data_IF_826563600343
#
_entry.id   IF_826563600343
#
_cell.length_a   1.000
_cell.length_b   1.000
_cell.length_c   1.000
_cell.angle_alpha   90.00
_cell.angle_beta   90.00
_cell.angle_gamma   90.00
#
_symmetry.space_group_name_H-M   'P 1'
#
loop_
_entity.id
_entity.type
_entity.pdbx_description
1 polymer ?
#
# COMPACT_ATOMS: atom_id res chain seq x y z
N UNK A 1 37.36 -5.26 26.73
CA UNK A 1 36.70 -3.98 25.97
C UNK A 1 36.71 -4.35 24.38
N UNK A 2 35.67 -5.36 23.23
CA UNK A 2 35.76 -5.57 21.94
C UNK A 2 34.86 -4.75 21.81
N UNK A 3 35.52 -4.11 20.83
CA UNK A 3 34.60 -3.34 20.22
C UNK A 3 33.34 -4.08 19.03
N UNK A 4 32.68 -4.47 19.24
CA UNK A 4 31.88 -5.33 18.28
C UNK A 4 30.88 -4.47 17.75
N UNK A 5 31.62 -3.69 16.45
CA UNK A 5 30.69 -2.66 15.65
C UNK A 5 31.14 -2.44 14.33
N UNK A 6 30.35 -2.47 13.75
CA UNK A 6 30.59 -1.49 12.37
C UNK A 6 30.72 -0.03 12.74
N UNK A 7 31.69 0.46 12.01
CA UNK A 7 31.94 2.04 11.65
C UNK A 7 30.67 2.93 11.71
N UNK A 8 30.60 4.17 12.12
CA UNK A 8 29.44 5.14 12.29
C UNK A 8 29.51 5.50 10.77
N UNK A 9 30.12 4.79 9.66
CA UNK A 9 29.93 4.84 8.24
C UNK A 9 29.36 3.47 8.06
N UNK A 10 28.63 2.45 8.86
CA UNK A 10 28.42 1.22 8.99
C UNK A 10 29.37 0.14 7.89
N UNK A 11 30.22 0.51 7.63
CA UNK A 11 31.45 -0.30 7.05
C UNK A 11 31.91 -1.47 7.98
N UNK A 12 32.15 -2.53 7.95
CA UNK A 12 32.84 -3.35 9.20
C UNK A 12 34.36 -3.17 9.12
N UNK A 13 34.72 -2.42 10.75
CA UNK A 13 36.14 -2.56 10.65
C UNK A 13 36.77 -3.83 10.78
N UNK A 14 36.29 -4.84 11.80
CA UNK A 14 36.34 -6.19 12.02
C UNK A 14 35.76 -7.40 11.82
N UNK A 15 36.49 -8.33 11.78
CA UNK A 15 36.26 -10.02 11.66
C UNK A 15 34.74 -10.56 12.09
N UNK A 16 33.84 -9.50 12.94
CA UNK A 16 32.84 -9.84 12.89
C UNK A 16 31.79 -9.61 12.15
N UNK A 17 31.81 -10.47 10.83
CA UNK A 17 30.57 -9.89 9.86
C UNK A 17 30.14 -11.55 9.73
N UNK A 18 28.80 -11.48 10.38
CA UNK A 18 28.12 -12.64 10.46
C UNK A 18 27.86 -13.43 8.78
N UNK A 19 28.81 -14.68 8.65
CA UNK A 19 29.16 -15.31 7.03
C UNK A 19 29.78 -13.71 6.14
N UNK A 20 30.37 -13.15 6.82
CA UNK A 20 31.05 -11.57 5.71
C UNK A 20 30.58 -11.06 5.28
N UNK A 21 29.44 -11.21 6.05
CA UNK A 21 28.48 -9.50 5.25
C UNK A 21 28.28 -8.40 7.34
N UNK A 22 28.26 -7.39 6.93
CA UNK A 22 28.07 -6.39 7.92
C UNK A 22 26.73 -6.46 8.28
N UNK A 23 26.10 -6.25 9.87
CA UNK A 23 24.66 -6.12 10.30
C UNK A 23 24.45 -5.19 9.81
N UNK A 24 23.25 -4.36 9.13
CA UNK A 24 23.30 -3.27 9.25
C UNK A 24 22.05 -2.54 10.32
N UNK A 25 21.90 -1.46 11.07
CA UNK A 25 20.84 -1.67 11.83
C UNK A 25 20.04 -0.67 11.49
N UNK A 26 18.42 -0.62 12.12
CA UNK A 26 16.92 0.01 11.78
C UNK A 26 17.18 1.16 11.22
N UNK A 27 18.08 2.64 11.53
CA UNK A 27 18.05 3.77 10.67
C UNK A 27 18.71 3.38 9.46
N UNK A 28 19.87 2.28 9.22
CA UNK A 28 19.95 2.28 7.85
C UNK A 28 19.79 0.85 7.61
N UNK A 29 18.66 0.13 7.16
CA UNK A 29 18.51 -1.33 6.83
C UNK A 29 19.13 -1.88 5.98
N UNK A 30 19.55 -1.38 4.87
CA UNK A 30 19.70 -1.40 3.26
C UNK A 30 21.44 -1.72 3.27
N UNK A 31 21.62 -3.17 3.45
CA UNK A 31 23.27 -3.66 2.89
C UNK A 31 23.61 -3.24 1.34
N UNK A 32 24.13 -2.63 0.70
CA UNK A 32 24.53 -2.42 -0.65
C UNK A 32 26.07 -1.94 -1.07
N UNK A 33 26.34 -2.72 -1.76
CA UNK A 33 28.37 -2.03 -1.68
C UNK A 33 28.97 -1.65 -0.77
N UNK A 34 29.16 -2.65 0.32
CA UNK A 34 29.98 -2.97 1.45
C UNK A 34 29.16 -1.68 2.48
N UNK A 35 28.38 -1.12 2.22
CA UNK A 35 27.93 0.03 2.90
C UNK A 35 26.44 -0.05 3.06
N UNK A 36 25.98 0.39 4.82
CA UNK A 36 24.74 0.41 4.88
C UNK A 36 23.76 1.70 4.60
N UNK A 37 23.02 2.08 4.05
CA UNK A 37 22.07 2.60 3.64
C UNK A 37 20.69 2.67 4.17
N UNK A 38 20.53 4.25 3.96
CA UNK A 38 18.95 4.32 4.73
C UNK A 38 18.07 4.30 3.55
N UNK A 39 16.70 3.46 4.05
CA UNK A 39 15.74 3.12 3.01
C UNK A 39 15.68 4.36 2.76
N UNK A 40 14.30 4.35 1.55
CA UNK A 40 13.58 5.81 0.76
C UNK A 40 12.31 5.34 0.51
N UNK A 41 10.85 6.22 0.52
CA UNK A 41 9.86 6.29 0.46
C UNK A 41 9.93 6.37 -1.15
N UNK A 42 8.63 5.94 -1.70
CA UNK A 42 8.72 6.51 -3.60
C UNK A 42 8.88 8.21 -3.40
N UNK A 43 9.33 8.26 -4.21
CA UNK A 43 9.81 9.86 -4.78
C UNK A 43 11.03 10.75 -4.11
N UNK A 44 11.81 9.38 -2.85
CA UNK A 44 12.54 9.87 -2.04
C UNK A 44 13.88 9.81 -2.95
N UNK A 45 15.10 10.48 -2.52
CA UNK A 45 16.35 10.37 -3.37
C UNK A 45 16.78 9.24 -2.81
N UNK A 46 17.64 8.45 -4.24
CA UNK A 46 17.98 7.16 -3.74
C UNK A 46 19.65 6.89 -4.75
N UNK A 47 20.59 6.11 -4.24
CA UNK A 47 21.93 5.72 -4.96
C UNK A 47 21.60 4.33 -5.79
N UNK A 48 20.89 3.57 -5.07
CA UNK A 48 20.15 2.05 -5.04
C UNK A 48 18.84 1.43 -5.47
N UNK A 49 18.31 0.66 -6.39
CA UNK A 49 16.91 0.21 -6.17
C UNK A 49 16.89 -0.17 -4.69
N UNK A 50 17.75 -0.82 -4.35
CA UNK A 50 17.72 -1.98 -2.69
C UNK A 50 17.08 -0.83 -1.82
N UNK A 51 17.45 0.58 -1.77
CA UNK A 51 16.88 1.90 -0.92
C UNK A 51 15.09 1.47 -1.00
N UNK A 52 15.17 1.91 -2.25
CA UNK A 52 13.15 1.92 -2.95
C UNK A 52 12.94 0.63 -1.95
N UNK A 53 13.12 -0.35 -3.06
CA UNK A 53 12.44 -1.45 -2.46
C UNK A 53 12.01 -2.30 -1.22
N UNK A 54 13.20 -1.67 -0.13
CA UNK A 54 13.29 -1.81 1.30
C UNK A 54 11.88 -1.38 1.98
N UNK A 55 11.30 -0.19 1.74
CA UNK A 55 10.12 0.85 1.83
C UNK A 55 9.35 0.38 1.50
N UNK A 56 9.00 0.07 -0.66
CA UNK A 56 8.06 0.10 -1.31
C UNK A 56 7.84 -0.99 -1.58
N UNK A 57 8.28 -1.94 -2.00
CA UNK A 57 8.70 -3.70 -2.52
C UNK A 57 9.42 -3.91 -3.53
N UNK A 58 9.74 -5.37 -4.11
CA UNK A 58 10.02 -5.65 -4.96
C UNK A 58 10.03 -4.47 -6.18
N UNK A 59 9.04 -4.07 -6.52
CA UNK A 59 8.40 -3.32 -7.73
C UNK A 59 8.99 -1.57 -7.68
N UNK A 60 9.54 -1.61 -6.34
CA UNK A 60 10.33 0.14 -7.05
C UNK A 60 11.65 -0.36 -6.92
N UNK A 61 12.00 1.05 -7.61
CA UNK A 61 13.52 1.42 -8.08
C UNK A 61 14.03 2.27 -8.18
N UNK A 62 15.34 2.13 -8.07
CA UNK A 62 15.81 3.82 -8.20
C UNK A 62 16.23 4.25 -9.70
N UNK A 63 15.27 5.33 -10.56
CA UNK A 63 15.20 5.49 -11.64
C UNK A 63 16.84 6.48 -12.20
N UNK A 64 16.96 6.79 -13.19
CA UNK A 64 18.09 7.70 -13.16
C UNK A 64 18.37 8.60 -13.35
N UNK A 65 17.77 9.70 -12.10
CA UNK A 65 17.40 10.72 -11.81
C UNK A 65 17.71 10.42 -10.14
N UNK A 66 17.98 9.50 -9.81
CA UNK A 66 18.33 9.06 -8.35
C UNK A 66 16.93 9.54 -7.50
N UNK A 67 15.80 8.90 -8.33
CA UNK A 67 14.80 9.08 -7.21
C UNK A 67 13.85 7.67 -7.47
N UNK A 68 13.31 7.01 -5.86
CA UNK A 68 12.01 6.14 -5.91
C UNK A 68 11.16 6.08 -6.95
N UNK A 69 11.11 4.91 -7.12
CA UNK A 69 9.54 5.30 -8.40
C UNK A 69 9.04 3.51 -8.37
N UNK A 70 8.04 3.35 -8.70
CA UNK A 70 7.19 2.07 -9.12
C UNK A 70 7.56 1.28 -10.56
N UNK A 71 8.47 0.10 -10.81
CA UNK A 71 8.16 -0.27 -11.89
C UNK A 71 6.99 -0.09 -12.72
N UNK A 72 7.03 0.05 -14.25
CA UNK A 72 6.59 0.08 -15.05
C UNK A 72 4.81 -0.65 -15.36
N UNK A 73 4.61 -1.15 -14.45
CA UNK A 73 3.37 -2.20 -13.60
C UNK A 73 3.33 -1.84 -12.63
N UNK A 74 3.71 -0.98 -11.90
CA UNK A 74 3.27 -0.87 -10.84
C UNK A 74 2.81 0.52 -10.03
N UNK A 75 1.88 0.40 -9.14
CA UNK A 75 1.00 1.87 -9.12
C UNK A 75 1.56 2.19 -7.77
N UNK A 76 1.75 3.31 -7.39
CA UNK A 76 1.87 3.76 -5.63
C UNK A 76 0.58 3.84 -5.10
N UNK A 77 0.61 3.45 -4.18
CA UNK A 77 -0.32 2.73 -3.39
C UNK A 77 0.13 3.37 -1.90
N UNK A 78 -1.25 3.94 -1.01
CA UNK A 78 -1.29 4.07 0.62
C UNK A 78 -1.57 2.78 0.90
N UNK A 79 -0.55 2.26 1.74
CA UNK A 79 -1.26 0.92 2.57
C UNK A 79 -0.82 1.09 4.21
N UNK A 80 -1.83 1.63 5.03
CA UNK A 80 -1.55 2.26 6.55
C UNK A 80 -0.58 2.35 7.24
N UNK A 81 0.01 0.90 7.14
CA UNK A 81 1.12 0.28 8.17
C UNK A 81 2.39 0.27 7.24
N UNK A 82 2.82 0.53 6.05
CA UNK A 82 3.90 0.57 4.99
C UNK A 82 3.96 1.77 4.69
N UNK A 83 3.03 2.89 4.42
CA UNK A 83 3.17 3.95 3.35
C UNK A 83 2.56 4.07 2.07
N UNK A 84 3.42 4.68 1.13
CA UNK A 84 3.62 4.63 -0.43
C UNK A 84 4.07 3.12 -0.75
N UNK A 85 3.46 2.38 -1.16
CA UNK A 85 3.82 1.50 -1.86
C UNK A 85 3.48 0.97 -3.03
N UNK A 86 4.58 0.29 -3.52
CA UNK A 86 4.54 0.18 -5.29
C UNK A 86 3.45 -1.59 -5.59
N UNK A 87 2.40 -1.20 -6.06
CA UNK A 87 1.54 -2.74 -5.97
C UNK A 87 0.94 -2.98 -7.74
N UNK A 88 1.00 -4.15 -7.78
CA UNK A 88 1.14 -4.78 -9.47
C UNK A 88 -0.36 -4.83 -9.25
N UNK A 89 -1.08 -4.28 -10.14
CA UNK A 89 -2.43 -4.56 -10.53
C UNK A 89 -2.94 -6.31 -10.68
N UNK A 90 -3.96 -6.76 -10.31
CA UNK A 90 -4.72 -8.06 -10.62
C UNK A 90 -5.34 -8.19 -10.87
N UNK A 91 -5.24 -9.43 -11.85
CA UNK A 91 -6.49 -9.33 -12.81
C UNK A 91 -7.42 -10.33 -12.37
N UNK A 92 -8.44 -10.62 -12.82
CA UNK A 92 -9.53 -12.02 -12.60
C UNK A 92 -9.27 -13.43 -11.98
N UNK A 93 -8.59 -13.88 -11.04
CA UNK A 93 -8.50 -14.83 -10.51
C UNK A 93 -6.86 -15.19 -10.34
N UNK A 94 -6.25 -13.46 -10.13
CA UNK A 94 -5.09 -13.32 -9.73
C UNK A 94 -5.19 -13.49 -8.17
N UNK A 95 -3.55 -13.75 -7.87
CA UNK A 95 -3.58 -13.92 -5.87
C UNK A 95 -3.60 -12.52 -5.56
N UNK A 96 -4.19 -12.02 -4.52
CA UNK A 96 -4.01 -11.04 -4.21
C UNK A 96 -4.15 -10.51 -2.59
N UNK A 97 -3.87 -9.67 -2.00
CA UNK A 97 -3.94 -9.61 -0.72
C UNK A 97 -4.47 -8.17 -0.48
N UNK A 98 -5.09 -7.67 -0.99
CA UNK A 98 -6.12 -6.97 -0.99
C UNK A 98 -6.73 -6.07 -2.37
N UNK A 99 -7.67 -5.82 -2.04
CA UNK A 99 -9.21 -5.53 -3.27
C UNK A 99 -8.50 -4.41 -3.81
N UNK A 100 -7.65 -3.43 -3.22
CA UNK A 100 -7.84 -2.56 -4.13
C UNK A 100 -6.38 -3.22 -5.13
N UNK A 101 -5.91 -4.11 -5.19
CA UNK A 101 -5.03 -4.58 -5.92
C UNK A 101 -5.64 -5.22 -7.27
N UNK A 102 -7.07 -5.37 -7.15
CA UNK A 102 -8.11 -5.94 -7.98
C UNK A 102 -8.20 -4.55 -8.50
N UNK A 103 -8.66 -3.65 -8.19
CA UNK A 103 -9.40 -2.57 -8.65
C UNK A 103 -8.63 -1.48 -9.31
N UNK A 104 -7.39 -1.92 -9.10
CA UNK A 104 -6.28 -0.63 -9.84
C UNK A 104 -6.58 -0.70 -11.83
N UNK A 105 -6.86 -2.23 -12.39
CA UNK A 105 -7.37 -2.45 -13.35
C UNK A 105 -9.22 -2.83 -14.25
N UNK A 106 -9.91 -1.79 -12.48
CA UNK A 106 -11.48 -1.89 -13.18
C UNK A 106 -12.48 -1.94 -11.93
N UNK A 107 -13.24 -1.87 -12.15
CA UNK A 107 -14.43 -1.45 -10.86
C UNK A 107 -15.25 -2.47 -10.79
N UNK A 108 -15.84 -3.03 -9.68
CA UNK A 108 -16.45 -3.91 -9.13
C UNK A 108 -16.43 -4.99 -8.84
N UNK A 109 -14.82 -5.17 -8.32
CA UNK A 109 -13.36 -5.87 -8.34
C UNK A 109 -12.74 -5.71 -6.56
N UNK A 110 -12.56 -7.25 -6.02
CA UNK A 110 -12.49 -7.44 -4.86
C UNK A 110 -12.01 -8.44 -4.61
N UNK A 111 -11.16 -8.52 -3.48
CA UNK A 111 -10.12 -9.25 -2.91
C UNK A 111 -10.85 -10.47 -2.53
N UNK A 112 -11.55 -11.63 -2.40
CA UNK A 112 -11.62 -12.61 -1.72
C UNK A 112 -10.89 -13.49 -0.67
N UNK A 113 -11.82 -14.39 -0.15
CA UNK A 113 -11.63 -15.11 1.82
C UNK A 113 -9.81 -15.99 0.86
N UNK A 114 -10.34 -16.30 -0.48
CA UNK A 114 -9.30 -16.95 -0.96
C UNK A 114 -7.83 -16.65 -1.70
N UNK A 115 -8.03 -15.34 -1.38
CA UNK A 115 -6.63 -14.43 -1.86
C UNK A 115 -6.67 -13.84 -3.27
N UNK A 116 -7.76 -14.92 -4.14
CA UNK A 116 -8.07 -14.30 -5.32
C UNK A 116 -9.06 -13.38 -6.06
N UNK A 117 -8.60 -12.41 -6.71
CA UNK A 117 -9.41 -11.07 -7.38
C UNK A 117 -10.36 -11.81 -8.24
N UNK A 118 -11.86 -11.36 -7.84
CA UNK A 118 -12.99 -11.64 -7.91
C UNK A 118 -14.31 -10.33 -8.30
N UNK A 119 -15.28 -10.86 -8.77
CA UNK A 119 -16.31 -9.55 -8.95
C UNK A 119 -16.74 -9.70 -7.95
N UNK A 120 -17.43 -8.55 -7.22
CA UNK A 120 -18.63 -8.01 -6.53
C UNK A 120 -19.97 -8.63 -6.86
N UNK A 121 -20.12 -9.46 -5.40
CA UNK A 121 -21.69 -9.73 -5.90
C UNK A 121 -22.70 -9.07 -6.83
N UNK A 122 -23.76 -9.80 -7.64
CA UNK A 122 -24.44 -9.09 -8.82
C UNK A 122 -23.27 -8.70 -9.98
N UNK A 123 -22.30 -9.18 -9.76
CA UNK A 123 -21.37 -8.82 -11.09
C UNK A 123 -21.13 -9.70 -11.66
N UNK A 124 -20.68 -10.43 -12.95
CA UNK A 124 -19.81 -11.55 -13.34
C UNK A 124 -19.01 -11.01 -14.50
N UNK A 125 -17.97 -11.64 -14.31
CA UNK A 125 -16.60 -11.83 -15.27
C UNK A 125 -16.64 -11.90 -16.35
N UNK A 126 -16.76 -11.30 -17.86
CA UNK A 126 -16.85 -11.37 -19.07
C UNK A 126 -15.49 -11.04 -19.98
N UNK A 127 -14.81 -11.90 -20.37
CA UNK A 127 -13.32 -11.62 -21.28
C UNK A 127 -13.60 -10.47 -22.08
N UNK A 128 -12.49 -10.15 -21.97
CA UNK A 128 -12.50 -8.54 -22.77
C UNK A 128 -12.90 -7.38 -22.00
N UNK A 129 -14.06 -7.78 -21.18
CA UNK A 129 -14.16 -6.26 -20.25
C UNK A 129 -14.45 -6.23 -19.34
N UNK A 130 -14.37 -7.05 -18.29
CA UNK A 130 -13.89 -7.31 -17.07
C UNK A 130 -15.79 -7.98 -16.48
N UNK A 131 -15.63 -7.05 -14.82
CA UNK A 131 -17.23 -7.59 -14.14
C UNK A 131 -18.14 -6.28 -14.68
N UNK A 132 -18.84 -7.18 -15.30
CA UNK A 132 -20.37 -6.58 -15.33
C UNK A 132 -21.47 -7.16 -14.68
N UNK A 133 -22.47 -6.26 -14.53
CA UNK A 133 -23.94 -6.12 -13.91
C UNK A 133 -24.39 -7.19 -14.42
N UNK A 134 -24.77 -8.64 -13.75
CA UNK A 134 -25.66 -9.60 -14.27
C UNK A 134 -26.98 -8.92 -14.64
N UNK A 135 -27.62 -9.20 -15.80
CA UNK A 135 -29.66 -9.23 -16.57
C UNK A 135 -30.05 -9.49 -15.42
N UNK A 136 -29.98 -10.00 -14.23
CA UNK A 136 -30.86 -10.27 -13.03
C UNK A 136 -30.74 -10.12 -11.93
N UNK A 137 -29.61 -9.00 -11.93
CA UNK A 137 -29.46 -8.14 -10.42
C UNK A 137 -30.33 -7.07 -10.25
N UNK A 138 -31.40 -6.98 -11.04
CA UNK A 138 -32.80 -5.82 -10.46
C UNK A 138 -32.79 -6.61 -9.00
N UNK A 139 -32.14 -6.67 -7.98
CA UNK A 139 -32.62 -6.80 -6.83
C UNK A 139 -32.70 -5.95 -6.22
N UNK A 140 -33.58 -5.05 -5.09
CA UNK A 140 -33.87 -3.60 -4.73
C UNK A 140 -32.86 -3.38 -4.29
N UNK A 141 -32.53 -2.26 -4.09
CA UNK A 141 -31.20 -1.63 -3.70
C UNK A 141 -31.72 -2.02 -2.06
N UNK A 142 -30.55 -2.95 -1.23
CA UNK A 142 -30.39 -2.50 0.16
C UNK A 142 -30.23 -1.34 0.63
N UNK A 143 -31.58 -0.57 0.68
CA UNK A 143 -31.32 0.55 1.89
C UNK A 143 -30.70 0.13 3.03
N UNK A 144 -29.41 0.03 3.15
CA UNK A 144 -28.98 0.74 4.32
C UNK A 144 -29.45 1.85 4.44
N UNK A 145 -30.69 1.33 5.68
CA UNK A 145 -31.41 2.23 6.89
C UNK A 145 -30.56 2.65 7.33
N UNK A 146 -30.19 3.92 7.22
CA UNK A 146 -29.24 5.19 8.22
C UNK A 146 -30.25 4.79 9.35
N UNK A 147 -30.44 4.10 9.94
CA UNK A 147 -31.15 4.66 11.44
C UNK A 147 -29.53 5.78 12.32
N UNK A 148 -29.58 6.96 11.60
CA UNK A 148 -28.87 7.44 12.36
C UNK A 148 -30.02 8.96 12.70
N UNK A 149 -30.36 8.26 13.52
CA UNK A 149 -31.54 8.87 14.83
C UNK A 149 -31.33 10.88 14.41
N UNK A 150 -32.57 10.52 13.96
CA UNK A 150 -33.45 12.05 14.48
C UNK A 150 -32.79 12.77 15.82
N UNK A 151 -31.85 14.00 15.48
CA UNK A 151 -31.97 14.98 16.56
C UNK A 151 -31.82 16.55 15.69
N UNK A 152 -32.42 16.79 15.07
CA UNK A 152 -32.74 18.17 14.53
C UNK A 152 -34.43 18.72 14.73
N UNK A 153 -34.41 20.16 15.36
CA UNK A 153 -35.50 20.80 15.66
C UNK A 153 -36.16 20.79 16.76
N UNK A 154 -35.73 21.47 17.98
CA UNK A 154 -37.01 22.35 18.59
C UNK A 154 -36.18 23.18 19.48
N UNK A 155 -35.79 24.67 18.72
CA UNK A 155 -35.32 25.81 19.03
C UNK A 155 -35.68 26.60 18.01
N UNK A 156 -36.92 27.26 18.26
CA UNK A 156 -37.52 28.58 17.68
C UNK A 156 -39.10 27.91 18.37
N UNK A 157 -39.96 28.98 19.31
CA UNK A 157 -39.66 30.30 19.31
C UNK A 157 -40.97 30.86 20.40
N UNK A 158 -40.53 31.76 22.16
CA UNK A 158 -41.55 32.68 22.35
C UNK A 158 -40.60 33.38 23.40
N UNK A 159 -40.53 34.69 22.97
CA UNK A 159 -41.36 36.06 22.69
C UNK A 159 -41.93 36.40 24.21
N UNK A 160 -41.98 36.99 25.12
CA UNK A 160 -41.51 38.21 24.96
C UNK A 160 -40.77 39.10 26.43
N UNK A 161 -40.76 40.13 26.91
CA UNK A 161 -40.75 41.59 27.57
C UNK A 161 -41.43 40.94 28.70
N UNK A 162 -40.73 41.36 29.80
CA UNK A 162 -41.02 42.71 30.59
C UNK A 162 -40.21 43.45 31.64
N UNK A 163 -39.46 44.04 31.85
CA UNK A 163 -38.78 45.27 32.73
C UNK A 163 -38.90 44.40 34.46
#
# INVERSE_FOLDING_TARGET
>A
DENDGCDENSTCVSNHCLNGRCVCNGEKPVYQSLKCHTAQPIGGKCLHSSQCQWMAGANAHCNYKGKCRCGKNGVPMHIPIYGKYCIEPKVFNDSCIYSDECQLIGTNRYCNEHFKCHCIPGYHYQMGVGCIAGSHSAGPPLHITSHVWLWLSLALVFVTTTL
#
